data_IF_432258141539
#
_entry.id   IF_432258141539
#
_cell.length_a   1.000
_cell.length_b   1.000
_cell.length_c   1.000
_cell.angle_alpha   90.00
_cell.angle_beta   90.00
_cell.angle_gamma   90.00
#
_symmetry.space_group_name_H-M   'P 1'
#
loop_
_entity.id
_entity.type
_entity.pdbx_description
1 polymer ?
#
# COMPACT_ATOMS: atom_id res chain seq x y z
N UNK A 1 53.19 29.93 19.18
CA UNK A 1 51.95 29.52 19.55
C UNK A 1 50.60 30.18 20.09
N UNK A 2 51.10 31.63 19.81
CA UNK A 2 49.91 32.34 19.49
C UNK A 2 49.31 32.67 18.22
N UNK A 3 49.68 32.57 17.46
CA UNK A 3 48.44 32.26 16.07
C UNK A 3 47.86 31.14 15.88
N UNK A 4 48.25 30.32 16.95
CA UNK A 4 47.38 29.05 16.54
C UNK A 4 46.01 29.01 17.52
N UNK A 5 46.45 29.34 18.66
CA UNK A 5 45.41 30.15 19.44
C UNK A 5 44.39 30.73 19.12
N UNK A 6 44.92 31.87 17.98
CA UNK A 6 44.13 33.04 17.99
C UNK A 6 43.36 32.71 16.58
N UNK A 7 43.31 31.35 15.50
CA UNK A 7 42.80 31.02 14.58
C UNK A 7 41.71 30.04 15.27
N UNK A 8 41.98 28.70 16.31
CA UNK A 8 40.73 28.32 17.18
C UNK A 8 39.89 29.17 17.66
N UNK A 9 40.03 30.51 17.99
CA UNK A 9 39.25 31.53 18.96
C UNK A 9 38.30 31.97 17.67
N UNK A 10 38.85 32.25 16.40
CA UNK A 10 38.12 32.66 15.14
C UNK A 10 37.02 31.88 14.62
N UNK A 11 37.26 30.45 14.88
CA UNK A 11 36.80 29.39 14.27
C UNK A 11 35.50 29.26 15.70
N UNK A 12 35.90 29.05 16.74
CA UNK A 12 34.41 28.94 17.87
C UNK A 12 33.79 30.36 17.44
N UNK A 13 34.10 31.67 17.17
CA UNK A 13 33.11 32.78 17.22
C UNK A 13 32.54 32.59 16.04
N UNK A 14 32.71 32.07 14.94
CA UNK A 14 32.64 31.20 13.45
C UNK A 14 31.49 31.06 13.62
N UNK A 15 31.77 29.29 14.26
CA UNK A 15 30.81 28.45 15.30
C UNK A 15 29.52 29.34 15.96
N UNK A 16 29.81 29.42 17.42
CA UNK A 16 29.08 30.59 17.78
C UNK A 16 27.86 31.76 16.99
N UNK A 17 28.25 32.29 16.10
CA UNK A 17 27.61 33.06 15.13
C UNK A 17 26.46 32.04 14.30
N UNK A 18 27.01 31.06 13.82
CA UNK A 18 25.90 30.28 12.87
C UNK A 18 24.88 29.27 13.42
N UNK A 19 25.37 29.05 14.65
CA UNK A 19 24.49 28.92 15.99
C UNK A 19 23.34 29.39 16.44
N UNK A 20 23.99 30.48 16.81
CA UNK A 20 22.93 31.71 16.55
C UNK A 20 21.96 32.27 15.39
N UNK A 21 22.72 32.51 14.58
CA UNK A 21 21.75 32.89 13.33
C UNK A 21 20.95 31.64 13.24
N UNK A 22 21.22 30.21 13.44
CA UNK A 22 20.58 29.30 13.63
C UNK A 22 19.05 28.83 14.33
N UNK A 23 19.27 29.58 15.96
CA UNK A 23 18.43 29.42 16.93
C UNK A 23 17.75 30.90 16.68
N UNK A 24 18.00 32.01 15.74
CA UNK A 24 17.29 33.13 15.68
C UNK A 24 16.35 33.30 14.17
N UNK A 25 16.67 31.95 13.20
CA UNK A 25 15.99 31.53 12.23
C UNK A 25 14.84 30.86 13.27
N UNK A 26 13.85 31.00 13.39
CA UNK A 26 12.56 30.01 13.90
C UNK A 26 12.30 29.18 13.27
N UNK A 27 11.87 27.59 12.96
CA UNK A 27 11.53 26.50 12.53
C UNK A 27 10.98 26.87 11.38
N UNK A 28 11.69 26.32 10.13
CA UNK A 28 10.93 26.46 8.54
C UNK A 28 9.27 26.15 8.78
N UNK A 29 8.96 27.10 7.54
CA UNK A 29 7.49 26.53 7.28
C UNK A 29 6.77 25.04 7.39
N UNK A 30 5.95 24.81 7.68
CA UNK A 30 5.84 23.34 7.00
C UNK A 30 5.66 23.32 5.55
N UNK A 31 5.67 22.68 4.88
CA UNK A 31 5.24 23.06 3.36
C UNK A 31 3.43 22.52 3.40
N UNK A 32 3.04 23.05 2.83
CA UNK A 32 1.94 22.77 2.56
C UNK A 32 1.31 21.81 2.09
N UNK A 33 -0.16 21.09 2.75
CA UNK A 33 -0.27 19.83 3.09
C UNK A 33 -0.86 19.28 1.37
N UNK A 34 -0.14 17.79 1.41
CA UNK A 34 -0.50 17.50 -0.41
C UNK A 34 -2.40 17.51 -0.63
N UNK A 35 -2.21 17.58 -1.66
CA UNK A 35 -3.99 17.16 -1.93
C UNK A 35 -4.05 15.91 -1.90
N UNK A 36 -5.31 15.53 -1.37
CA UNK A 36 -6.07 14.30 -1.33
C UNK A 36 -5.52 13.07 -2.13
N UNK A 37 -5.07 11.64 -2.58
CA UNK A 37 -4.88 10.99 -3.55
C UNK A 37 -6.50 10.86 -4.08
N UNK A 38 -6.55 11.18 -5.43
CA UNK A 38 -7.72 10.70 -6.00
C UNK A 38 -7.44 9.37 -6.91
N UNK A 39 -8.30 8.21 -6.34
CA UNK A 39 -7.50 6.76 -7.03
C UNK A 39 -8.94 6.47 -8.28
N UNK A 40 -7.96 6.40 -9.61
CA UNK A 40 -8.97 6.34 -10.44
C UNK A 40 -10.10 5.22 -10.42
N UNK A 41 -10.58 4.36 -9.48
CA UNK A 41 -11.03 3.20 -9.89
C UNK A 41 -12.92 4.31 -10.66
N UNK A 42 -12.73 3.13 -11.55
CA UNK A 42 -13.94 3.77 -12.57
C UNK A 42 -15.20 2.89 -11.85
N UNK A 43 -16.11 4.16 -11.81
CA UNK A 43 -17.45 3.41 -11.18
C UNK A 43 -18.76 3.60 -12.19
N UNK A 44 -19.31 2.93 -12.37
CA UNK A 44 -20.77 2.92 -13.12
C UNK A 44 -20.84 2.06 -14.10
N UNK A 45 -21.35 2.32 -15.29
CA UNK A 45 -21.40 1.38 -16.40
C UNK A 45 -20.54 1.00 -17.37
N UNK A 46 -19.91 2.61 -17.36
CA UNK A 46 -19.30 2.86 -18.57
C UNK A 46 -18.11 3.93 -18.24
N UNK A 47 -16.80 3.58 -18.41
CA UNK A 47 -15.74 4.87 -18.80
C UNK A 47 -16.59 6.44 -19.46
N UNK A 48 -15.91 7.77 -19.26
CA UNK A 48 -16.86 8.36 -19.67
C UNK A 48 -16.56 8.73 -21.14
N UNK A 49 -17.37 9.19 -22.00
CA UNK A 49 -16.85 9.14 -23.08
C UNK A 49 -16.89 8.03 -23.65
N UNK A 50 -17.36 6.91 -23.29
CA UNK A 50 -17.68 5.84 -23.97
C UNK A 50 -18.99 5.07 -25.13
N UNK A 51 -18.41 5.19 -26.41
CA UNK A 51 -19.86 4.91 -26.91
C UNK A 51 -20.67 4.12 -26.53
N UNK A 52 -21.94 4.07 -27.01
CA UNK A 52 -22.90 3.04 -26.53
C UNK A 52 -22.72 1.67 -27.30
N UNK A 53 -23.05 1.14 -26.32
CA UNK A 53 -22.60 -0.31 -27.13
C UNK A 53 -24.13 -1.56 -26.54
N UNK A 54 -23.69 -2.57 -27.61
CA UNK A 54 -25.42 -2.95 -27.77
C UNK A 54 -24.33 -4.71 -27.71
N UNK A 55 -24.10 -5.34 -26.51
CA UNK A 55 -23.76 -6.12 -26.39
C UNK A 55 -24.01 -7.59 -26.62
N UNK A 56 -25.24 -7.68 -27.31
CA UNK A 56 -25.63 -8.65 -28.07
C UNK A 56 -25.59 -8.98 -29.80
N UNK A 57 -24.84 -7.65 -30.13
CA UNK A 57 -24.14 -7.60 -31.28
C UNK A 57 -22.55 -8.36 -31.10
N UNK A 58 -21.88 -8.26 -29.66
CA UNK A 58 -20.81 -8.22 -29.32
C UNK A 58 -20.60 -10.04 -30.10
N UNK A 59 -19.34 -10.37 -30.59
CA UNK A 59 -19.51 -11.99 -31.02
C UNK A 59 -18.64 -12.44 -29.93
N UNK A 60 -19.40 -13.73 -29.29
CA UNK A 60 -19.28 -14.44 -28.00
C UNK A 60 -20.14 -14.70 -27.44
N UNK A 61 -20.65 -13.17 -26.77
CA UNK A 61 -21.16 -12.92 -26.05
C UNK A 61 -22.42 -13.29 -26.37
N UNK A 62 -23.72 -14.21 -25.82
CA UNK A 62 -24.59 -14.81 -25.94
C UNK A 62 -25.50 -15.26 -24.56
N UNK A 63 -26.57 -15.74 -25.67
CA UNK A 63 -27.15 -16.80 -23.96
C UNK A 63 -26.07 -17.46 -23.52
N UNK A 64 -26.20 -17.70 -21.77
CA UNK A 64 -25.25 -18.84 -21.26
C UNK A 64 -25.24 -20.33 -21.79
N UNK A 65 -23.70 -20.45 -21.54
CA UNK A 65 -23.60 -21.94 -22.38
C UNK A 65 -23.37 -23.23 -21.53
N UNK A 66 -24.73 -23.05 -20.69
CA UNK A 66 -24.08 -23.95 -18.96
C UNK A 66 -24.50 -24.99 -19.08
N UNK A 67 -23.43 -25.87 -19.18
CA UNK A 67 -23.40 -27.48 -18.46
C UNK A 67 -24.31 -27.45 -17.26
N UNK A 68 -25.51 -28.65 -17.45
CA UNK A 68 -26.37 -29.09 -15.80
C UNK A 68 -25.20 -29.55 -15.15
N UNK A 69 -24.55 -29.25 -14.91
CA UNK A 69 -23.81 -30.21 -13.82
C UNK A 69 -24.55 -30.49 -12.28
N UNK A 70 -24.11 -31.51 -11.59
CA UNK A 70 -25.11 -31.18 -10.21
C UNK A 70 -24.04 -30.60 -9.38
N UNK A 71 -24.13 -29.78 -8.50
CA UNK A 71 -23.89 -28.35 -7.07
C UNK A 71 -22.91 -29.31 -6.27
N UNK A 72 -22.04 -29.49 -6.27
CA UNK A 72 -20.81 -30.01 -5.05
C UNK A 72 -20.88 -28.86 -3.83
N UNK A 73 -21.59 -29.73 -2.54
CA UNK A 73 -21.33 -28.56 -1.03
C UNK A 73 -19.51 -28.24 -1.09
N UNK A 74 -19.03 -27.83 -2.07
CA UNK A 74 -17.35 -27.27 -1.86
C UNK A 74 -17.49 -25.80 -2.13
N UNK A 75 -16.35 -25.10 -1.43
CA UNK A 75 -16.22 -23.72 -1.58
C UNK A 75 -15.56 -23.17 -3.31
N UNK A 76 -16.65 -22.35 -3.72
CA UNK A 76 -16.20 -22.07 -4.98
C UNK A 76 -14.86 -20.78 -5.04
N UNK A 77 -13.87 -21.05 -6.21
CA UNK A 77 -12.57 -20.38 -6.62
C UNK A 77 -12.78 -18.74 -6.31
N UNK A 78 -12.03 -18.02 -5.38
CA UNK A 78 -12.23 -16.85 -4.88
C UNK A 78 -11.36 -15.81 -6.30
N UNK A 79 -12.26 -15.09 -7.05
CA UNK A 79 -11.36 -14.12 -7.87
C UNK A 79 -10.25 -13.55 -7.21
N UNK A 80 -9.10 -12.81 -7.60
CA UNK A 80 -8.00 -12.64 -7.52
C UNK A 80 -7.58 -11.42 -7.79
N UNK A 81 -7.92 -11.00 -9.31
CA UNK A 81 -7.86 -10.10 -10.28
C UNK A 81 -8.35 -10.46 -11.65
N UNK A 82 -9.08 -9.04 -12.18
CA UNK A 82 -9.37 -8.09 -11.83
C UNK A 82 -10.38 -8.14 -10.95
N UNK A 83 -10.75 -7.16 -9.47
CA UNK A 83 -11.93 -7.25 -8.81
C UNK A 83 -12.20 -5.92 -8.89
N UNK A 84 -11.96 -4.67 -8.85
CA UNK A 84 -12.97 -3.79 -8.56
C UNK A 84 -12.09 -2.41 -9.62
N UNK A 85 -13.20 -2.09 -10.68
CA UNK A 85 -13.02 -0.63 -11.09
C UNK A 85 -11.95 -0.58 -11.99
N UNK A 86 -10.80 -1.69 -12.31
CA UNK A 86 -9.46 -0.62 -12.99
C UNK A 86 -10.02 -1.21 -14.31
N UNK A 87 -9.17 -0.24 -14.58
CA UNK A 87 -9.53 -0.08 -16.51
C UNK A 87 -7.99 -1.10 -17.06
N UNK A 88 -8.59 -1.91 -18.02
CA UNK A 88 -7.19 -2.98 -18.24
C UNK A 88 -7.34 -2.86 -20.09
N UNK A 89 -6.28 -3.45 -20.59
CA UNK A 89 -5.90 -3.79 -21.80
C UNK A 89 -6.38 -4.64 -21.98
N UNK A 90 -7.56 -4.40 -23.30
CA UNK A 90 -8.40 -5.54 -23.97
C UNK A 90 -7.99 -6.65 -24.67
N UNK A 91 -6.37 -6.37 -25.33
CA UNK A 91 -5.96 -7.16 -25.80
C UNK A 91 -4.91 -7.96 -25.20
N UNK A 92 -5.03 -7.45 -24.06
CA UNK A 92 -4.21 -9.04 -22.57
C UNK A 92 -4.78 -8.80 -21.26
N UNK A 93 -6.48 -9.45 -21.30
CA UNK A 93 -6.81 -9.09 -20.41
C UNK A 93 -6.40 -10.67 -19.18
N UNK A 94 -5.98 -10.39 -17.95
CA UNK A 94 -5.33 -11.82 -17.11
C UNK A 94 -6.72 -11.89 -15.99
N UNK A 95 -7.52 -12.80 -16.65
CA UNK A 95 -8.36 -12.83 -15.06
C UNK A 95 -7.77 -14.33 -14.24
N UNK A 96 -7.40 -14.02 -13.02
CA UNK A 96 -6.89 -14.88 -12.42
C UNK A 96 -7.76 -15.34 -10.64
N UNK A 97 -7.96 -16.97 -10.16
CA UNK A 97 -8.68 -17.35 -8.91
C UNK A 97 -7.57 -17.98 -8.44
N UNK A 98 -8.58 -18.23 -7.15
CA UNK A 98 -8.15 -19.19 -6.10
C UNK A 98 -8.21 -20.73 -6.63
N UNK A 99 -7.25 -21.84 -6.33
CA UNK A 99 -6.90 -22.72 -6.24
C UNK A 99 -8.27 -23.54 -6.02
N UNK A 100 -9.14 -24.52 -6.29
CA UNK A 100 -10.14 -25.61 -5.38
C UNK A 100 -9.29 -26.61 -5.04
N UNK A 101 -9.36 -27.58 -4.31
CA UNK A 101 -8.97 -29.03 -4.05
C UNK A 101 -9.71 -29.92 -4.95
N UNK A 102 -8.97 -30.99 -5.60
CA UNK A 102 -9.94 -31.41 -6.34
C UNK A 102 -10.08 -31.38 -7.50
N UNK A 103 -9.99 -30.01 -7.85
CA UNK A 103 -10.68 -29.54 -9.10
C UNK A 103 -10.16 -29.96 -10.47
N UNK A 104 -10.46 -30.69 -11.19
CA UNK A 104 -10.58 -30.77 -12.73
C UNK A 104 -10.41 -30.44 -13.44
N UNK A 105 -10.93 -29.14 -13.44
CA UNK A 105 -11.23 -28.03 -14.37
C UNK A 105 -11.81 -26.67 -13.90
N UNK A 106 -11.92 -25.75 -14.26
CA UNK A 106 -12.67 -24.65 -14.32
C UNK A 106 -13.42 -23.76 -15.09
N UNK A 107 -14.88 -23.46 -15.13
CA UNK A 107 -15.39 -22.52 -15.78
C UNK A 107 -15.37 -21.25 -15.65
N UNK A 108 -15.10 -20.09 -16.56
CA UNK A 108 -15.33 -18.98 -16.29
C UNK A 108 -16.34 -18.53 -17.45
N UNK A 109 -17.21 -17.50 -16.75
CA UNK A 109 -18.10 -16.80 -17.45
C UNK A 109 -17.63 -14.79 -17.40
N UNK A 110 -17.79 -14.28 -18.38
CA UNK A 110 -18.12 -13.11 -17.95
C UNK A 110 -19.47 -12.28 -18.93
N UNK A 111 -19.52 -11.29 -18.19
CA UNK A 111 -21.06 -10.61 -18.68
C UNK A 111 -21.19 -9.26 -18.20
N UNK A 112 -21.38 -7.91 -19.02
CA UNK A 112 -22.07 -6.71 -18.34
C UNK A 112 -23.12 -7.15 -17.51
N UNK A 113 -23.92 -7.99 -16.86
CA UNK A 113 -25.22 -8.12 -16.19
C UNK A 113 -24.52 -8.86 -15.23
N UNK A 114 -25.47 -8.27 -13.62
CA UNK A 114 -24.61 -9.41 -12.24
C UNK A 114 -25.80 -10.66 -12.23
N UNK A 115 -26.79 -10.98 -13.31
CA UNK A 115 -27.68 -12.21 -12.96
C UNK A 115 -26.56 -13.58 -13.71
N UNK A 116 -25.61 -12.66 -14.63
CA UNK A 116 -24.83 -13.96 -15.65
C UNK A 116 -26.17 -14.58 -16.47
N UNK A 117 -27.71 -14.08 -16.90
CA UNK A 117 -28.59 -14.77 -17.48
C UNK A 117 -28.68 -13.89 -19.03
N UNK A 118 -28.09 -13.54 -19.80
CA UNK A 118 -27.69 -12.64 -21.27
C UNK A 118 -26.36 -11.72 -21.32
N UNK A 119 -26.26 -11.86 -22.46
CA UNK A 119 -24.84 -11.48 -23.00
C UNK A 119 -23.54 -11.78 -22.12
N UNK A 120 -23.45 -13.15 -22.49
CA UNK A 120 -22.36 -14.02 -21.45
C UNK A 120 -21.07 -15.08 -22.26
N UNK A 121 -20.12 -14.47 -22.27
CA UNK A 121 -18.75 -15.30 -22.90
C UNK A 121 -18.46 -16.31 -21.71
N UNK A 122 -18.56 -17.60 -22.04
CA UNK A 122 -18.15 -18.95 -21.20
C UNK A 122 -17.15 -19.55 -21.88
N UNK A 123 -15.93 -20.23 -21.03
CA UNK A 123 -14.85 -20.09 -21.04
C UNK A 123 -14.69 -21.22 -20.33
N UNK A 124 -13.69 -22.37 -21.00
CA UNK A 124 -12.84 -23.44 -19.93
C UNK A 124 -11.63 -23.05 -20.00
N UNK A 125 -11.02 -23.22 -18.66
CA UNK A 125 -9.42 -22.62 -18.45
C UNK A 125 -8.86 -23.89 -17.69
N UNK A 126 -9.36 -25.39 -18.18
CA UNK A 126 -9.05 -26.63 -17.62
C UNK A 126 -8.44 -26.46 -16.60
N UNK A 127 -7.40 -26.65 -15.95
CA UNK A 127 -6.65 -26.91 -14.12
C UNK A 127 -5.99 -25.70 -14.20
N UNK A 128 -6.16 -24.79 -14.73
CA UNK A 128 -5.51 -23.43 -14.43
C UNK A 128 -5.94 -22.85 -13.52
N UNK A 129 -5.14 -21.81 -12.88
CA UNK A 129 -5.71 -20.83 -11.58
C UNK A 129 -5.71 -19.59 -12.16
N UNK A 130 -5.63 -19.04 -13.51
CA UNK A 130 -5.40 -18.20 -14.56
C UNK A 130 -5.69 -18.35 -16.29
N UNK A 131 -6.33 -17.38 -17.02
CA UNK A 131 -6.06 -17.20 -17.96
C UNK A 131 -6.57 -16.18 -18.66
N UNK A 132 -5.43 -16.26 -19.92
CA UNK A 132 -5.05 -14.98 -20.51
C UNK A 132 -5.95 -15.19 -21.64
N UNK A 133 -6.80 -13.87 -21.78
CA UNK A 133 -7.69 -13.64 -22.81
C UNK A 133 -7.50 -12.37 -24.58
N UNK A 134 -6.47 -13.25 -25.40
CA UNK A 134 -5.85 -12.49 -25.94
C UNK A 134 -7.06 -11.74 -27.02
N UNK A 135 -7.26 -10.57 -26.94
CA UNK A 135 -8.36 -9.99 -28.44
C UNK A 135 -9.93 -10.40 -28.01
N UNK A 136 -10.10 -11.49 -27.35
CA UNK A 136 -11.25 -11.91 -26.84
C UNK A 136 -12.52 -10.85 -26.19
N UNK A 137 -12.18 -9.80 -25.67
CA UNK A 137 -12.84 -9.12 -24.80
C UNK A 137 -12.67 -8.03 -25.54
N UNK A 138 -13.90 -6.87 -25.91
CA UNK A 138 -13.75 -5.49 -26.98
C UNK A 138 -13.13 -4.60 -26.28
N UNK A 139 -12.70 -3.91 -26.73
CA UNK A 139 -12.24 -2.33 -26.15
C UNK A 139 -13.01 -1.25 -25.87
N UNK A 140 -14.11 -2.14 -25.23
CA UNK A 140 -15.51 -1.30 -25.18
C UNK A 140 -15.42 0.21 -24.21
N UNK A 141 -14.67 -0.13 -23.05
CA UNK A 141 -15.10 0.82 -21.91
C UNK A 141 -15.85 0.85 -21.17
N UNK A 142 -16.61 -0.27 -20.93
CA UNK A 142 -17.80 -1.06 -20.90
C UNK A 142 -17.71 -1.30 -19.36
N UNK A 143 -18.44 -1.54 -18.41
CA UNK A 143 -18.16 -2.71 -17.60
C UNK A 143 -18.47 -4.35 -17.97
N UNK A 144 -17.36 -4.62 -17.62
CA UNK A 144 -17.24 -6.26 -17.25
C UNK A 144 -17.61 -6.99 -15.99
N UNK A 145 -18.24 -7.63 -15.80
CA UNK A 145 -18.17 -8.79 -14.59
C UNK A 145 -17.89 -9.98 -15.26
N UNK A 146 -17.15 -10.56 -14.30
CA UNK A 146 -16.56 -12.16 -14.12
C UNK A 146 -16.67 -12.73 -13.55
N UNK A 147 -16.74 -14.18 -13.62
CA UNK A 147 -16.97 -15.05 -11.96
C UNK A 147 -16.24 -16.83 -12.57
N UNK A 148 -16.00 -17.40 -12.05
CA UNK A 148 -15.66 -18.48 -11.94
C UNK A 148 -16.23 -19.30 -11.06
N UNK A 149 -16.43 -21.07 -11.49
CA UNK A 149 -16.57 -21.84 -11.01
C UNK A 149 -15.27 -23.14 -11.15
N UNK A 150 -15.20 -24.26 -9.94
CA UNK A 150 -14.16 -25.90 -10.55
C UNK A 150 -15.32 -26.63 -10.79
N UNK A 151 -14.97 -27.70 -11.52
CA UNK A 151 -15.13 -28.96 -11.72
C UNK A 151 -14.47 -29.91 -10.71
N UNK A 152 -14.95 -30.85 -10.16
CA UNK A 152 -14.60 -31.77 -9.23
C UNK A 152 -15.42 -33.03 -9.98
N UNK A 153 -15.17 -34.29 -9.48
CA UNK A 153 -15.67 -35.42 -9.60
C UNK A 153 -16.77 -35.57 -8.71
N UNK A 154 -17.37 -34.66 -7.81
CA UNK A 154 -18.46 -34.42 -6.98
C UNK A 154 -19.44 -33.76 -7.60
N UNK A 155 -19.19 -33.11 -8.54
CA UNK A 155 -20.01 -32.07 -9.30
C UNK A 155 -19.01 -30.69 -9.59
N UNK A 156 -19.64 -29.79 -10.02
CA UNK A 156 -19.62 -28.47 -9.95
C UNK A 156 -19.51 -27.98 -8.68
N UNK A 157 -18.49 -26.81 -8.11
CA UNK A 157 -18.90 -25.70 -7.12
C UNK A 157 -19.94 -24.79 -7.76
N UNK A 158 -20.76 -23.81 -6.85
CA UNK A 158 -21.15 -22.70 -6.91
C UNK A 158 -20.31 -22.16 -7.63
N UNK A 159 -20.99 -20.90 -8.54
CA UNK A 159 -20.71 -19.75 -9.17
C UNK A 159 -19.75 -19.21 -7.67
N UNK A 160 -18.88 -18.50 -8.18
CA UNK A 160 -18.07 -17.38 -7.01
C UNK A 160 -18.63 -15.85 -7.16
N UNK A 161 -18.25 -15.00 -6.02
CA UNK A 161 -18.89 -13.88 -6.34
C UNK A 161 -17.90 -13.31 -7.64
N UNK A 162 -18.54 -11.82 -7.99
CA UNK A 162 -17.88 -11.80 -9.41
C UNK A 162 -16.76 -10.56 -9.23
N UNK A 163 -15.55 -10.35 -9.88
CA UNK A 163 -14.91 -9.71 -9.92
C UNK A 163 -15.67 -8.23 -11.16
N UNK A 164 -14.68 -7.55 -11.38
CA UNK A 164 -15.18 -5.96 -12.30
C UNK A 164 -14.29 -5.46 -13.08
N UNK A 165 -13.92 -5.11 -14.10
CA UNK A 165 -13.79 -4.50 -14.89
C UNK A 165 -13.72 -3.62 -15.67
N UNK A 166 -12.79 -2.12 -16.71
CA UNK A 166 -13.08 -1.79 -17.89
C UNK A 166 -12.40 -1.70 -18.77
N UNK A 167 -12.35 -2.97 -20.13
CA UNK A 167 -11.61 -3.24 -21.18
C UNK A 167 -11.21 -2.00 -21.94
N UNK A 168 -10.07 -1.44 -21.91
CA UNK A 168 -10.38 -0.30 -23.17
C UNK A 168 -9.33 -0.12 -23.87
N UNK A 169 -9.06 0.67 -24.73
CA UNK A 169 -8.07 0.97 -25.80
C UNK A 169 -6.75 1.14 -24.85
N UNK A 170 -5.47 1.54 -25.62
CA UNK A 170 -4.44 1.77 -25.13
C UNK A 170 -4.77 3.54 -24.08
N UNK A 171 -4.93 4.31 -24.31
CA UNK A 171 -5.29 5.80 -24.34
C UNK A 171 -5.98 5.66 -23.02
N UNK A 172 -7.73 5.09 -22.70
CA UNK A 172 -7.96 5.21 -21.45
C UNK A 172 -7.08 4.68 -20.42
N UNK A 173 -6.96 3.17 -20.90
CA UNK A 173 -5.78 2.47 -19.95
C UNK A 173 -4.47 3.05 -19.26
N UNK A 174 -3.55 4.23 -20.21
CA UNK A 174 -3.03 5.06 -20.23
C UNK A 174 -3.01 6.04 -19.21
N UNK A 175 -4.11 6.64 -19.15
CA UNK A 175 -4.85 7.33 -18.51
C UNK A 175 -5.08 6.90 -16.99
N UNK A 176 -5.61 5.66 -16.81
CA UNK A 176 -5.83 5.28 -15.67
C UNK A 176 -4.28 5.15 -15.13
N UNK A 177 -3.30 4.16 -15.38
CA UNK A 177 -1.50 4.41 -14.54
C UNK A 177 -1.11 5.38 -14.52
N UNK A 178 -1.47 6.39 -15.10
CA UNK A 178 -1.10 7.94 -14.59
C UNK A 178 -1.95 7.84 -13.73
N UNK A 179 -2.96 8.17 -13.79
CA UNK A 179 -3.89 8.32 -12.32
C UNK A 179 -3.49 7.41 -11.36
N UNK A 180 -2.84 6.18 -11.01
CA UNK A 180 -2.79 5.64 -10.07
C UNK A 180 -1.42 6.21 -9.77
N UNK A 181 -0.22 6.25 -10.41
CA UNK A 181 1.33 6.17 -10.23
C UNK A 181 0.96 8.19 -9.37
N UNK A 182 -0.13 8.90 -9.71
CA UNK A 182 0.08 10.30 -8.92
C UNK A 182 -0.61 9.93 -7.94
N UNK A 183 -2.08 9.17 -7.60
CA UNK A 183 -2.67 9.13 -6.19
C UNK A 183 -1.23 8.47 -5.15
N UNK A 184 -0.37 7.43 -6.38
CA UNK A 184 0.80 6.56 -5.34
C UNK A 184 1.55 7.52 -4.58
N UNK A 185 1.99 8.41 -5.53
CA UNK A 185 2.79 9.93 -4.85
C UNK A 185 2.69 10.68 -4.51
N UNK A 186 0.73 11.27 -4.47
CA UNK A 186 0.26 11.84 -3.40
C UNK A 186 0.43 11.74 -2.24
N UNK A 187 -0.12 10.05 -2.13
CA UNK A 187 -0.33 9.53 -0.62
C UNK A 187 0.76 9.28 -0.06
N UNK A 188 2.16 9.07 -0.80
CA UNK A 188 3.24 8.72 -0.07
C UNK A 188 4.10 10.56 0.33
N UNK A 189 3.76 11.06 -0.64
CA UNK A 189 3.94 12.45 -0.21
C UNK A 189 2.92 13.53 1.24
N UNK A 190 1.83 12.63 1.62
CA UNK A 190 1.25 12.73 2.83
C UNK A 190 1.53 11.97 3.78
N UNK A 191 1.96 11.12 3.62
CA UNK A 191 2.40 10.17 4.76
C UNK A 191 3.86 10.86 5.28
N UNK A 192 4.52 11.98 4.04
CA UNK A 192 5.90 11.92 4.73
C UNK A 192 5.70 13.77 5.49
N UNK A 193 4.37 14.31 4.91
CA UNK A 193 3.52 15.71 5.46
C UNK A 193 3.26 15.08 6.98
N UNK A 194 2.65 13.90 7.18
CA UNK A 194 2.55 13.99 8.84
C UNK A 194 3.29 13.62 9.19
N UNK A 195 4.76 12.79 8.85
CA UNK A 195 5.64 12.28 10.13
C UNK A 195 6.28 13.77 10.05
N UNK A 196 6.28 14.85 9.50
CA UNK A 196 6.99 15.96 9.77
C UNK A 196 5.49 16.99 10.38
N UNK A 197 4.78 16.96 10.37
CA UNK A 197 3.56 17.34 11.25
C UNK A 197 4.09 16.60 12.92
N UNK A 198 4.07 15.59 12.69
CA UNK A 198 4.59 14.68 14.50
C UNK A 198 5.23 15.37 14.68
N UNK A 199 6.73 15.13 14.14
CA UNK A 199 8.11 15.65 14.52
C UNK A 199 7.68 17.12 14.59
N UNK A 200 7.24 18.33 14.51
CA UNK A 200 7.17 19.72 15.16
C UNK A 200 6.38 19.57 16.26
N UNK A 201 5.11 18.99 16.26
CA UNK A 201 4.61 18.99 17.28
C UNK A 201 5.14 18.35 18.30
N UNK A 202 6.36 17.25 18.59
CA UNK A 202 7.07 16.62 19.69
C UNK A 202 7.91 17.83 19.66
N UNK A 203 8.87 18.63 18.81
CA UNK A 203 9.51 19.44 19.18
C UNK A 203 9.32 21.03 19.58
N UNK A 204 7.91 21.02 19.61
CA UNK A 204 7.24 21.89 20.82
C UNK A 204 6.81 21.51 22.27
N UNK A 205 7.07 20.31 22.74
CA UNK A 205 6.71 19.80 23.93
C UNK A 205 8.44 20.65 24.26
N UNK A 206 8.30 21.62 25.40
CA UNK A 206 9.21 21.41 26.35
C UNK A 206 10.14 20.50 26.76
N UNK A 207 11.59 20.31 26.46
CA UNK A 207 12.37 19.41 27.10
C UNK A 207 12.25 19.17 28.84
N UNK A 208 11.99 19.72 29.24
CA UNK A 208 11.33 19.44 30.58
C UNK A 208 9.91 18.93 31.02
N UNK A 209 9.34 18.97 29.96
CA UNK A 209 8.21 17.83 30.22
C UNK A 209 7.94 16.45 29.15
N UNK A 210 9.15 16.60 28.69
CA UNK A 210 9.12 15.16 27.91
C UNK A 210 9.83 14.11 29.07
N UNK A 211 9.17 13.08 29.22
CA UNK A 211 9.76 11.67 30.29
C UNK A 211 11.25 11.24 30.02
N UNK A 212 11.80 11.48 29.07
CA UNK A 212 12.96 11.29 28.74
C UNK A 212 14.16 11.77 29.17
N UNK A 213 13.69 13.33 29.82
CA UNK A 213 14.71 13.92 30.59
C UNK A 213 14.82 13.41 31.70
N UNK A 214 13.55 13.17 32.28
CA UNK A 214 13.92 12.81 33.81
C UNK A 214 14.68 11.65 34.11
N UNK A 215 14.87 10.72 32.80
CA UNK A 215 15.55 9.30 31.98
C UNK A 215 16.59 9.76 32.68
N UNK A 216 17.12 11.01 31.53
CA UNK A 216 18.68 11.29 31.08
C UNK A 216 19.46 11.69 32.61
N UNK A 217 18.47 12.69 33.16
CA UNK A 217 18.72 12.75 35.23
C UNK A 217 18.56 12.15 35.89
N UNK A 218 18.31 10.97 36.39
CA UNK A 218 18.39 9.91 36.54
C UNK A 218 19.53 8.73 36.23
N UNK A 219 19.71 9.09 35.48
CA UNK A 219 20.80 8.21 34.90
C UNK A 219 22.42 8.78 35.11
N UNK A 220 22.25 10.00 34.96
CA UNK A 220 23.55 10.76 35.75
C UNK A 220 23.17 10.81 37.16
N UNK A 221 22.41 11.19 38.02
CA UNK A 221 22.56 10.30 39.24
C UNK A 221 22.95 9.72 39.58
N UNK A 222 22.36 8.45 38.66
CA UNK A 222 22.89 7.12 39.15
C UNK A 222 24.47 6.79 39.14
N UNK A 223 25.01 7.28 37.77
CA UNK A 223 26.22 7.48 37.55
C UNK A 223 27.09 8.15 38.30
N UNK A 224 26.81 8.99 39.06
CA UNK A 224 27.72 9.94 39.68
C UNK A 224 27.43 9.32 40.94
N UNK A 225 26.44 8.67 41.56
CA UNK A 225 26.39 8.16 42.87
C UNK A 225 27.42 6.79 42.75
N UNK A 226 27.29 5.96 41.47
CA UNK A 226 28.33 4.98 41.70
C UNK A 226 29.54 5.06 41.86
N UNK A 227 29.94 6.72 41.02
CA UNK A 227 31.25 6.96 40.98
C UNK A 227 31.98 7.40 42.47
N UNK A 228 30.84 7.99 43.10
CA UNK A 228 31.25 8.47 44.54
C UNK A 228 31.46 7.28 45.55
N UNK A 229 30.58 6.29 45.51
CA UNK A 229 30.53 5.49 46.17
C UNK A 229 31.67 4.20 45.81
N UNK A 230 32.21 4.21 44.83
CA UNK A 230 33.54 3.52 44.40
C UNK A 230 34.79 4.18 45.33
N UNK A 231 34.78 6.06 45.35
CA UNK A 231 35.97 6.79 45.75
C UNK A 231 35.74 6.28 47.45
N UNK A 232 34.31 6.48 48.11
CA UNK A 232 34.11 5.97 49.23
C UNK A 232 34.74 4.73 49.59
N UNK A 233 34.66 3.14 49.35
CA UNK A 233 35.30 2.12 49.38
C UNK A 233 36.29 1.85 49.22
N UNK A 234 37.32 2.61 47.81
CA UNK A 234 38.87 2.81 47.99
C UNK A 234 39.11 3.44 48.99
N UNK A 235 38.74 4.57 49.64
CA UNK A 235 39.45 5.54 50.69
C UNK A 235 39.22 4.72 52.23
N UNK A 236 38.24 3.61 52.52
CA UNK A 236 37.56 2.95 53.58
C UNK A 236 38.33 1.82 53.43
N UNK A 237 38.98 0.95 52.49
CA UNK A 237 40.10 0.24 52.12
C UNK A 237 41.72 0.58 52.49
N UNK A 238 41.80 1.69 52.14
CA UNK A 238 42.91 2.46 52.82
C UNK A 238 43.29 3.08 54.04
N UNK A 239 42.24 2.93 54.24
CA UNK A 239 42.71 3.65 55.79
C UNK A 239 42.50 2.41 56.89
N UNK A 240 41.51 1.19 56.04
CA UNK A 240 41.58 0.03 57.15
C UNK A 240 43.27 -0.76 56.64
N UNK A 241 43.61 -0.56 55.63
CA UNK A 241 45.41 -1.16 55.46
C UNK A 241 45.98 -0.14 56.39
N UNK A 242 45.66 1.03 56.79
CA UNK A 242 46.86 1.64 57.01
C UNK A 242 46.59 1.55 58.86
N UNK A 243 44.99 1.08 59.19
CA UNK A 243 45.34 0.52 60.31
C UNK A 243 45.75 -0.75 61.31
N UNK A 244 46.00 -1.39 59.84
CA UNK A 244 46.40 -2.68 60.27
C UNK A 244 48.15 -2.85 59.92
N UNK A 245 48.91 -2.11 60.47
CA UNK A 245 50.10 -1.55 60.76
C UNK A 245 50.41 -1.39 62.00
#
# INVERSE_FOLDING_TARGET
>A
MAARSAAETAEHERHAARVAKRQSRGPAPLPEAPPEPAWPHATGEALDGASPLDWSTVPGFGTPARTDAPVAEIEPPRPLAPLGGEVVDAVTVALRWSAVPDAVAYEVELSPHPAFDRNVLSLDAGQATEIALPGLVPATGHRLLWHVRARTAEGATPWSKYGRFYPASDAPVEAFRQGMDAAVIAERKRHEHARLVRQREMDLVPTHEREDAVTDRATLAVLVGMMLSGIAVALLTLVFSLVRF
#
